data_IF_064409779652
#
_entry.id   IF_064409779652
#
_cell.length_a   1.000
_cell.length_b   1.000
_cell.length_c   1.000
_cell.angle_alpha   90.00
_cell.angle_beta   90.00
_cell.angle_gamma   90.00
#
_symmetry.space_group_name_H-M   'P 1'
#
loop_
_entity.id
_entity.type
_entity.pdbx_description
1 polymer ?
#
# COMPACT_ATOMS: atom_id res chain seq x y z
N UNK A 1 -8.02 -43.57 -11.68
CA UNK A 1 -9.01 -41.83 -11.26
C UNK A 1 -8.23 -40.79 -11.38
N UNK A 2 -8.19 -39.80 -11.70
CA UNK A 2 -7.06 -39.03 -12.69
C UNK A 2 -6.60 -38.03 -11.63
N UNK A 3 -5.23 -38.14 -11.72
CA UNK A 3 -4.08 -37.71 -11.11
C UNK A 3 -4.35 -36.07 -11.47
N UNK A 4 -3.59 -36.30 -12.97
CA UNK A 4 -3.92 -35.47 -14.20
C UNK A 4 -4.05 -34.31 -13.95
N UNK A 5 -5.54 -34.05 -13.91
CA UNK A 5 -6.56 -33.00 -13.69
C UNK A 5 -7.13 -32.47 -12.59
N UNK A 6 -6.33 -32.75 -11.43
CA UNK A 6 -6.23 -31.96 -10.02
C UNK A 6 -4.45 -31.42 -9.96
N UNK A 7 -3.42 -32.04 -10.57
CA UNK A 7 -2.17 -31.32 -10.86
C UNK A 7 -2.01 -29.95 -11.50
N UNK A 8 -3.11 -29.98 -13.35
CA UNK A 8 -2.97 -29.09 -14.29
C UNK A 8 -4.30 -28.17 -13.10
N UNK A 9 -5.00 -28.41 -12.74
CA UNK A 9 -6.06 -27.19 -11.44
C UNK A 9 -5.11 -27.03 -10.32
N UNK A 10 -3.99 -27.71 -9.98
CA UNK A 10 -3.39 -27.06 -8.72
C UNK A 10 -2.19 -25.97 -9.32
N UNK A 11 -0.97 -26.77 -10.59
CA UNK A 11 -0.30 -25.79 -11.53
C UNK A 11 -1.29 -24.18 -11.76
N UNK A 12 -2.39 -24.25 -12.18
CA UNK A 12 -3.04 -22.92 -12.64
C UNK A 12 -2.96 -22.28 -12.02
N UNK A 13 -3.81 -23.04 -10.98
CA UNK A 13 -3.60 -22.16 -9.64
C UNK A 13 -2.24 -21.06 -9.20
N UNK A 14 -1.30 -21.76 -8.86
CA UNK A 14 -0.08 -21.55 -8.65
C UNK A 14 0.20 -20.74 -9.76
N UNK A 15 0.38 -20.22 -10.58
CA UNK A 15 0.84 -19.63 -12.05
C UNK A 15 -0.31 -18.27 -11.47
N UNK A 16 -1.41 -18.17 -11.42
CA UNK A 16 -2.21 -16.98 -11.39
C UNK A 16 -1.93 -16.32 -10.06
N UNK A 17 -1.79 -17.05 -9.00
CA UNK A 17 -1.46 -16.20 -7.93
C UNK A 17 -0.13 -16.17 -7.77
N UNK A 18 1.22 -16.49 -8.41
CA UNK A 18 2.51 -16.24 -8.18
C UNK A 18 2.36 -14.16 -9.65
N UNK A 19 1.25 -14.52 -10.52
CA UNK A 19 1.07 -13.66 -11.23
C UNK A 19 0.76 -12.27 -10.51
N UNK A 20 -0.02 -13.23 -9.46
CA UNK A 20 -1.17 -11.57 -8.84
C UNK A 20 0.30 -11.31 -7.74
N UNK A 21 0.82 -11.65 -6.90
CA UNK A 21 2.16 -11.73 -5.86
C UNK A 21 3.06 -11.11 -7.34
N UNK A 22 3.58 -11.35 -7.80
CA UNK A 22 4.63 -10.52 -8.70
C UNK A 22 4.11 -9.11 -9.10
N UNK A 23 2.45 -8.67 -9.62
CA UNK A 23 1.97 -7.68 -10.39
C UNK A 23 1.59 -7.03 -8.81
N UNK A 24 1.71 -7.28 -7.49
CA UNK A 24 1.25 -7.00 -6.37
C UNK A 24 1.30 -5.34 -6.37
N UNK A 25 0.74 -4.33 -5.79
CA UNK A 25 0.51 -3.15 -5.60
C UNK A 25 -0.40 -2.57 -4.76
N UNK A 26 0.30 -1.36 -4.30
CA UNK A 26 -1.15 -0.59 -3.41
C UNK A 26 -1.90 -0.03 -4.18
N UNK A 27 -3.31 0.37 -3.92
CA UNK A 27 -3.90 0.62 -4.96
C UNK A 27 -4.45 1.89 -4.88
N UNK A 28 -4.85 2.97 -5.46
CA UNK A 28 -5.08 4.55 -5.07
C UNK A 28 -6.08 4.39 -3.62
N UNK A 29 -6.25 4.81 -2.64
CA UNK A 29 -6.65 5.29 -1.60
C UNK A 29 -6.89 3.94 -0.33
N UNK A 30 -6.13 2.74 -0.97
CA UNK A 30 -5.76 1.73 -0.07
C UNK A 30 -5.15 2.15 1.14
N UNK A 31 -5.71 1.90 2.12
CA UNK A 31 -5.13 1.93 3.83
C UNK A 31 -3.76 0.43 3.31
N UNK A 32 -2.70 0.84 4.39
CA UNK A 32 -1.51 -0.26 4.93
C UNK A 32 -2.59 -1.04 5.42
N UNK A 33 -3.68 -1.57 6.35
CA UNK A 33 -4.06 -2.45 6.80
C UNK A 33 -4.95 -3.25 5.57
N UNK A 34 -5.53 -2.56 4.51
CA UNK A 34 -5.89 -3.12 3.43
C UNK A 34 -5.02 -3.67 2.62
N UNK A 35 -4.08 -2.99 2.36
CA UNK A 35 -3.20 -4.03 1.74
C UNK A 35 -2.21 -5.01 2.09
N UNK A 36 -2.03 -4.85 2.92
CA UNK A 36 -0.84 -5.73 4.21
C UNK A 36 -2.14 -6.94 4.49
N UNK A 37 -3.48 -7.18 4.15
CA UNK A 37 -4.42 -8.18 4.22
C UNK A 37 -4.46 -9.15 2.97
N UNK A 38 -4.52 -8.19 1.74
CA UNK A 38 -4.84 -8.55 0.40
C UNK A 38 -3.00 -9.47 0.23
N UNK A 39 -1.99 -9.00 1.04
CA UNK A 39 -0.36 -9.36 0.48
C UNK A 39 -1.14 -10.41 1.41
N UNK A 40 -1.58 -11.17 2.32
CA UNK A 40 -2.14 -12.04 3.10
C UNK A 40 -2.38 -13.20 2.04
N UNK A 41 -3.67 -12.78 2.06
CA UNK A 41 -4.50 -13.76 1.01
C UNK A 41 -3.63 -14.63 -0.01
N UNK A 42 -2.92 -13.59 -0.65
CA UNK A 42 -1.79 -14.14 -1.97
C UNK A 42 -1.09 -15.49 -1.14
N UNK A 43 -0.27 -14.65 -0.32
CA UNK A 43 0.72 -15.77 0.12
C UNK A 43 0.34 -16.76 0.48
N UNK A 44 -1.00 -16.60 1.91
CA UNK A 44 -1.41 -18.11 2.35
C UNK A 44 -1.99 -18.91 1.24
N UNK A 45 -2.60 -18.25 -0.37
CA UNK A 45 -2.65 -19.16 -1.20
C UNK A 45 -1.88 -19.88 -1.41
N UNK A 46 -1.08 -19.31 -1.47
CA UNK A 46 0.97 -19.86 -2.35
C UNK A 46 1.29 -20.80 -1.18
N UNK A 47 1.00 -20.40 0.04
CA UNK A 47 1.61 -21.45 1.26
C UNK A 47 1.15 -22.60 1.08
N UNK A 48 -0.58 -22.72 1.14
CA UNK A 48 -0.86 -23.49 0.39
C UNK A 48 -0.91 -24.41 -0.40
N UNK A 49 -0.17 -23.94 -1.41
CA UNK A 49 0.20 -24.87 -2.33
C UNK A 49 1.83 -25.06 -2.51
N UNK A 50 1.97 -25.13 -1.15
CA UNK A 50 3.54 -25.44 -1.18
C UNK A 50 4.62 -24.44 -1.57
N UNK A 51 4.42 -23.36 -1.55
CA UNK A 51 5.52 -22.24 -1.66
C UNK A 51 5.78 -21.57 -0.28
N UNK A 52 7.35 -21.41 0.08
CA UNK A 52 7.52 -21.07 1.59
C UNK A 52 8.17 -19.87 1.15
N UNK A 53 8.16 -18.23 2.07
CA UNK A 53 8.27 -17.26 2.34
C UNK A 53 9.18 -17.19 3.20
N UNK A 54 10.52 -16.27 2.97
CA UNK A 54 11.44 -15.69 4.39
C UNK A 54 10.92 -14.60 4.40
N UNK A 55 10.69 -14.34 6.17
CA UNK A 55 10.61 -13.07 6.42
C UNK A 55 10.89 -11.48 6.28
N UNK A 56 12.51 -11.64 5.18
CA UNK A 56 12.55 -10.53 5.23
C UNK A 56 12.59 -10.59 3.20
N UNK A 57 11.69 -11.41 2.63
CA UNK A 57 10.94 -11.10 1.27
C UNK A 57 9.62 -10.94 1.29
N UNK A 58 9.18 -11.12 2.85
CA UNK A 58 7.91 -10.40 2.80
C UNK A 58 7.71 -8.66 3.33
N UNK A 59 9.01 -8.60 4.06
CA UNK A 59 9.45 -7.10 4.52
C UNK A 59 9.65 -6.61 2.71
N UNK A 60 10.42 -6.94 2.49
CA UNK A 60 10.61 -5.94 1.19
C UNK A 60 9.79 -6.50 0.37
N UNK A 61 8.73 -7.45 0.45
CA UNK A 61 7.25 -7.01 -0.75
C UNK A 61 6.64 -6.44 -0.24
N UNK A 62 6.40 -6.27 1.18
CA UNK A 62 5.36 -5.29 1.97
C UNK A 62 5.97 -3.28 1.30
N UNK A 63 7.54 -3.19 1.29
CA UNK A 63 7.89 -2.43 0.90
C UNK A 63 7.76 -1.49 -0.34
N UNK A 64 8.10 -2.64 -1.13
CA UNK A 64 7.79 -2.21 -2.85
C UNK A 64 6.80 -2.93 -3.40
N UNK A 65 5.72 -2.67 -2.44
CA UNK A 65 4.28 -2.62 -3.48
C UNK A 65 3.65 -0.72 -2.87
N UNK A 66 4.16 -0.09 -1.57
CA UNK A 66 4.22 0.95 -1.90
C UNK A 66 4.18 2.18 -3.02
N UNK A 67 3.25 2.90 -3.09
CA UNK A 67 3.12 3.79 -4.19
C UNK A 67 4.01 5.25 -3.85
N UNK A 68 4.45 5.90 -4.70
CA UNK A 68 5.39 7.00 -4.69
C UNK A 68 5.60 7.81 -3.56
N UNK A 69 4.29 8.01 -2.71
CA UNK A 69 4.03 8.92 -1.97
C UNK A 69 4.84 8.51 -0.67
N UNK A 70 4.97 6.96 -0.44
CA UNK A 70 5.81 6.66 0.62
C UNK A 70 7.11 6.35 0.60
N UNK A 71 7.52 6.83 -0.96
CA UNK A 71 9.08 7.10 -1.30
C UNK A 71 10.00 7.22 -0.05
N UNK A 72 9.93 8.49 0.53
CA UNK A 72 10.79 9.44 1.71
C UNK A 72 10.78 8.15 2.77
N UNK A 73 9.58 7.71 3.19
CA UNK A 73 9.34 6.87 4.74
C UNK A 73 10.44 5.65 4.03
N UNK A 74 10.06 4.81 2.54
CA UNK A 74 10.29 4.00 2.37
C UNK A 74 11.83 3.77 2.65
N UNK A 75 12.51 5.13 1.94
CA UNK A 75 13.83 5.29 1.40
C UNK A 75 14.46 5.15 3.52
N UNK A 76 13.81 5.78 4.25
CA UNK A 76 14.46 6.03 5.34
C UNK A 76 14.38 4.67 6.80
N UNK A 77 13.93 3.92 6.26
CA UNK A 77 13.81 2.28 6.47
C UNK A 77 14.91 1.53 6.30
N UNK A 78 14.80 1.76 4.82
CA UNK A 78 16.24 0.74 4.12
C UNK A 78 17.38 1.58 4.74
N UNK A 79 17.66 2.32 4.90
CA UNK A 79 19.04 3.47 5.48
C UNK A 79 19.11 2.96 6.88
N UNK A 80 17.87 2.97 7.96
CA UNK A 80 18.31 3.04 8.89
C UNK A 80 18.14 1.72 9.64
N UNK A 81 17.65 0.28 9.17
CA UNK A 81 17.10 -0.95 9.52
C UNK A 81 17.79 -2.04 8.63
N UNK A 82 18.21 -2.71 9.17
CA UNK A 82 18.57 -4.37 8.43
C UNK A 82 17.10 -5.11 7.85
N UNK A 83 16.72 -4.93 6.69
CA UNK A 83 15.56 -5.79 6.30
C UNK A 83 15.59 -7.03 5.95
N UNK A 84 16.77 -7.78 6.55
CA UNK A 84 16.95 -9.33 7.07
C UNK A 84 16.47 -9.59 8.29
N UNK A 85 16.40 -9.07 9.14
CA UNK A 85 16.18 -9.33 10.77
C UNK A 85 14.56 -8.60 11.12
N UNK A 86 14.49 -7.34 10.29
CA UNK A 86 12.88 -7.08 10.72
C UNK A 86 12.22 -7.69 11.40
N UNK A 87 10.94 -7.07 11.82
CA UNK A 87 9.99 -7.86 11.51
C UNK A 87 8.88 -7.83 11.35
N UNK A 88 8.23 -8.12 10.60
CA UNK A 88 7.03 -7.68 9.34
C UNK A 88 5.59 -6.84 10.44
N UNK A 89 6.13 -6.99 11.52
CA UNK A 89 4.43 -6.49 12.22
C UNK A 89 5.18 -5.41 12.68
N UNK A 90 6.81 -5.04 13.14
CA UNK A 90 7.44 -3.63 13.17
C UNK A 90 7.22 -2.93 11.99
N UNK A 91 7.35 -3.42 11.10
CA UNK A 91 6.99 -2.63 9.81
C UNK A 91 5.54 -2.12 9.31
N UNK A 92 4.72 -3.28 9.76
CA UNK A 92 3.21 -2.71 9.11
C UNK A 92 3.14 -1.05 10.68
N UNK A 93 3.50 -1.62 11.76
CA UNK A 93 3.19 -0.18 12.78
C UNK A 93 4.15 0.89 12.54
N UNK A 94 5.29 0.53 12.27
CA UNK A 94 5.88 1.78 11.60
C UNK A 94 4.98 2.78 10.30
N UNK A 95 4.66 1.79 9.59
CA UNK A 95 4.07 2.43 7.99
C UNK A 95 2.69 2.88 8.52
N UNK A 96 1.85 1.72 9.43
CA UNK A 96 0.48 2.78 10.11
C UNK A 96 0.46 4.15 11.06
N UNK A 97 1.85 4.01 11.53
CA UNK A 97 1.87 5.49 12.63
C UNK A 97 1.95 6.46 11.20
N UNK A 98 2.82 5.84 10.43
CA UNK A 98 3.24 7.62 9.36
C UNK A 98 1.72 7.47 8.22
N UNK A 99 0.94 6.31 8.03
CA UNK A 99 -0.41 6.88 7.43
C UNK A 99 -1.15 7.30 8.39
N UNK A 100 -1.30 7.36 9.68
CA UNK A 100 -2.07 8.42 10.55
C UNK A 100 -1.81 10.07 10.16
N UNK A 101 0.00 10.12 10.02
CA UNK A 101 0.17 11.83 10.20
C UNK A 101 0.05 12.06 8.70
N UNK A 102 0.08 10.92 7.69
CA UNK A 102 -0.13 11.57 6.15
C UNK A 102 -1.32 12.06 6.33
N UNK A 103 -2.76 11.21 6.58
CA UNK A 103 -4.27 11.79 6.83
C UNK A 103 -4.47 12.79 7.84
N UNK A 104 -4.02 13.30 8.21
CA UNK A 104 -3.63 14.36 9.28
C UNK A 104 -3.21 15.33 8.24
N UNK A 105 -2.20 15.75 7.60
CA UNK A 105 -1.52 16.66 6.51
C UNK A 105 -2.33 17.08 5.59
N UNK A 106 -3.14 15.49 5.49
CA UNK A 106 -4.07 16.39 3.65
C UNK A 106 -5.40 16.43 4.15
N UNK A 107 -5.92 16.03 5.63
CA UNK A 107 -7.42 17.37 5.87
C UNK A 107 -6.85 18.43 6.36
N UNK A 108 -5.63 18.59 6.78
CA UNK A 108 -5.08 20.16 7.04
C UNK A 108 -4.99 21.05 5.48
N UNK A 109 -4.53 20.42 4.68
CA UNK A 109 -4.68 20.96 2.88
C UNK A 109 -6.03 20.98 2.31
N UNK A 110 -7.11 20.44 3.05
CA UNK A 110 -8.48 20.39 2.55
C UNK A 110 -8.93 21.94 3.01
N UNK A 111 -8.88 22.21 4.28
CA UNK A 111 -9.08 22.97 5.30
C UNK A 111 -8.68 24.94 4.57
N UNK A 112 -7.51 24.95 4.30
CA UNK A 112 -6.86 25.92 3.84
C UNK A 112 -6.80 26.32 2.36
N UNK A 113 -7.60 25.68 2.03
CA UNK A 113 -7.92 25.95 0.36
C UNK A 113 -8.85 27.52 0.41
N UNK A 114 -8.55 28.51 0.45
CA UNK A 114 -9.31 29.84 0.26
C UNK A 114 -10.33 29.74 -0.24
N UNK A 115 -11.89 30.28 0.29
CA UNK A 115 -13.09 30.66 -0.78
C UNK A 115 -12.59 31.73 -1.84
N UNK A 116 -11.65 31.95 -2.31
CA UNK A 116 -11.80 33.17 -3.49
C UNK A 116 -12.32 33.34 -4.39
N UNK A 117 -13.51 33.51 -4.56
CA UNK A 117 -14.59 33.13 -5.66
C UNK A 117 -16.04 33.57 -4.47
N UNK A 118 -16.46 34.81 -4.42
CA UNK A 118 -17.57 35.63 -4.12
C UNK A 118 -17.37 37.08 -3.50
N UNK A 119 -16.42 37.65 -4.48
CA UNK A 119 -16.83 39.39 -4.30
C UNK A 119 -16.31 40.18 -5.86
N UNK A 120 -17.39 39.52 -6.48
CA UNK A 120 -17.20 40.65 -8.01
C UNK A 120 -18.84 41.45 -7.38
N UNK A 121 -19.06 42.53 -8.03
CA UNK A 121 -20.10 43.20 -7.62
C UNK A 121 -20.63 43.54 -6.14
N UNK A 122 -20.34 45.10 -5.93
CA UNK A 122 -21.06 45.65 -6.15
C UNK A 122 -20.07 47.26 -5.95
N UNK A 123 -19.90 47.31 -7.53
CA UNK A 123 -19.28 48.75 -7.52
C UNK A 123 -20.67 49.37 -8.17
N UNK A 124 -20.82 50.99 -7.51
CA UNK A 124 -21.90 52.25 -7.45
C UNK A 124 -21.84 52.99 -6.83
N UNK A 125 -20.90 53.82 -8.18
CA UNK A 125 -20.17 55.13 -7.65
C UNK A 125 -20.42 56.21 -6.84
N UNK A 126 -19.76 57.14 -6.09
CA UNK A 126 -19.90 58.72 -5.51
C UNK A 126 -20.51 59.24 -6.65
N UNK A 127 -20.84 60.86 -6.29
CA UNK A 127 -21.38 62.06 -6.41
C UNK A 127 -22.54 61.94 -7.98
N UNK A 128 -23.49 62.79 -6.62
CA UNK A 128 -23.05 64.30 -6.53
C UNK A 128 -24.10 65.06 -5.42
#
# INVERSE_FOLDING_TARGET
LTHEGTEQVKNAKLALLNRDYELFKMQPNESIKNLYNRLLDITNGLLGLGKVFGQDELVRKLLGCLNDEWEPKVTAIEESKDLKTMEIEELLGSLMTHEVKLNKKSAKLVETKPQEERRKDIALKSTH
#
